data_IF_436339084462
#
_entry.id   IF_436339084462
#
_cell.length_a   1.000
_cell.length_b   1.000
_cell.length_c   1.000
_cell.angle_alpha   90.00
_cell.angle_beta   90.00
_cell.angle_gamma   90.00
#
_symmetry.space_group_name_H-M   'P 1'
#
loop_
_entity.id
_entity.type
_entity.pdbx_description
1 polymer ?
#
# COMPACT_ATOMS: atom_id res chain seq x y z
N UNK A 1 21.74 5.86 -27.90
CA UNK A 1 21.08 6.38 -29.43
C UNK A 1 21.46 7.72 -28.86
N UNK A 2 22.98 8.21 -29.94
CA UNK A 2 23.31 9.76 -29.42
C UNK A 2 22.91 10.53 -28.66
N UNK A 3 23.83 10.91 -27.82
CA UNK A 3 23.62 12.11 -26.83
C UNK A 3 24.58 13.05 -27.54
N UNK A 4 24.13 13.93 -28.67
CA UNK A 4 24.72 14.94 -29.19
C UNK A 4 24.91 16.51 -28.24
N UNK A 5 26.29 16.35 -27.65
CA UNK A 5 26.64 17.41 -26.97
C UNK A 5 26.92 19.00 -27.45
N UNK A 6 25.67 19.55 -27.59
CA UNK A 6 25.72 20.58 -28.58
C UNK A 6 27.06 21.29 -27.75
N UNK A 7 28.03 22.14 -28.54
CA UNK A 7 29.06 22.58 -27.98
C UNK A 7 28.36 24.17 -27.44
N UNK A 8 28.71 24.36 -25.55
CA UNK A 8 28.77 25.90 -25.55
C UNK A 8 29.64 26.73 -26.15
N UNK A 9 29.41 27.01 -26.37
CA UNK A 9 30.19 28.32 -27.23
C UNK A 9 30.43 29.35 -26.23
N UNK A 10 31.45 29.30 -25.48
CA UNK A 10 31.96 30.28 -24.31
C UNK A 10 31.76 30.82 -25.68
N UNK A 11 31.17 32.12 -25.90
CA UNK A 11 31.46 33.38 -26.77
C UNK A 11 32.54 34.14 -25.49
N UNK A 12 33.50 34.11 -25.43
CA UNK A 12 34.66 34.63 -24.85
C UNK A 12 34.56 35.74 -24.91
N UNK A 13 34.28 36.30 -23.84
CA UNK A 13 33.86 38.31 -23.48
C UNK A 13 35.75 39.04 -23.85
N UNK A 14 35.78 38.46 -24.86
CA UNK A 14 37.13 39.22 -25.57
C UNK A 14 36.61 39.93 -27.20
N UNK A 15 35.77 41.22 -26.85
CA UNK A 15 35.84 41.94 -28.29
C UNK A 15 34.84 42.65 -27.66
N UNK A 16 34.53 44.01 -27.84
CA UNK A 16 35.89 44.82 -29.10
C UNK A 16 36.41 46.27 -28.08
N UNK A 17 37.83 45.90 -28.05
CA UNK A 17 38.09 47.26 -28.15
C UNK A 17 39.13 47.17 -29.32
N UNK A 18 39.00 47.56 -30.50
CA UNK A 18 39.33 47.61 -31.76
C UNK A 18 40.57 48.59 -31.44
N UNK A 19 41.97 47.64 -31.79
CA UNK A 19 42.85 48.24 -31.50
C UNK A 19 42.66 49.90 -32.76
N UNK A 20 42.03 49.29 -33.75
CA UNK A 20 42.43 50.70 -35.21
C UNK A 20 41.16 52.13 -34.50
N UNK A 21 40.40 51.82 -33.04
CA UNK A 21 39.95 52.46 -32.80
C UNK A 21 40.18 53.60 -31.68
N UNK A 22 41.24 52.64 -30.71
CA UNK A 22 42.37 53.60 -29.85
C UNK A 22 43.09 54.04 -30.21
N UNK A 23 43.88 53.62 -31.73
CA UNK A 23 44.68 54.08 -32.48
C UNK A 23 44.09 55.66 -33.29
N UNK A 24 42.75 55.70 -33.59
CA UNK A 24 42.26 57.22 -34.02
C UNK A 24 41.89 57.60 -32.62
N UNK A 25 41.27 57.47 -31.63
CA UNK A 25 41.30 58.39 -30.35
C UNK A 25 42.38 59.31 -30.02
N UNK A 26 43.45 58.53 -29.79
CA UNK A 26 44.95 58.81 -29.72
C UNK A 26 45.23 60.19 -30.44
N UNK A 27 45.29 59.84 -31.98
CA UNK A 27 45.23 60.72 -33.24
C UNK A 27 44.24 61.77 -32.79
N UNK A 28 43.35 61.52 -32.82
CA UNK A 28 42.53 62.45 -32.23
C UNK A 28 42.61 63.57 -31.12
N UNK A 29 42.82 63.23 -29.78
CA UNK A 29 43.73 63.98 -28.73
C UNK A 29 45.08 64.54 -29.21
N UNK A 30 45.86 63.85 -30.09
CA UNK A 30 47.02 64.95 -30.28
C UNK A 30 46.90 65.58 -31.48
N UNK A 31 45.75 65.44 -32.32
CA UNK A 31 45.46 67.04 -32.59
C UNK A 31 44.90 68.25 -32.03
N UNK A 32 43.74 68.30 -31.37
CA UNK A 32 43.30 68.74 -30.41
C UNK A 32 44.49 69.51 -29.42
N UNK A 33 45.30 68.59 -29.19
CA UNK A 33 47.16 69.13 -28.22
C UNK A 33 48.22 69.86 -29.36
N UNK A 34 47.77 69.65 -30.28
CA UNK A 34 48.51 70.29 -31.51
C UNK A 34 47.89 72.22 -31.88
N UNK A 35 46.28 72.03 -32.00
CA UNK A 35 45.76 72.94 -32.24
C UNK A 35 46.04 74.10 -31.00
N UNK A 36 45.92 73.74 -29.21
CA UNK A 36 46.39 74.38 -28.31
C UNK A 36 47.18 74.56 -27.60
N UNK A 37 48.67 73.89 -28.88
CA UNK A 37 50.06 74.26 -28.47
C UNK A 37 50.11 75.49 -29.33
N UNK A 38 49.87 76.28 -30.77
CA UNK A 38 50.10 76.64 -31.30
C UNK A 38 49.87 78.63 -30.57
N UNK A 39 51.24 78.85 -31.22
CA UNK A 39 51.42 80.32 -30.78
C UNK A 39 51.21 81.26 -31.98
N UNK A 40 50.09 82.11 -31.62
CA UNK A 40 49.08 83.31 -32.32
C UNK A 40 48.73 82.93 -33.68
N UNK A 41 47.36 81.76 -33.63
CA UNK A 41 46.68 81.49 -34.42
C UNK A 41 45.51 82.24 -34.49
N UNK A 42 45.48 82.38 -35.79
CA UNK A 42 44.46 83.07 -36.71
C UNK A 42 43.05 82.39 -36.07
N UNK A 43 41.96 82.90 -35.79
CA UNK A 43 40.68 83.01 -35.15
C UNK A 43 40.43 82.12 -35.74
N UNK A 44 39.67 82.36 -36.90
CA UNK A 44 38.51 81.47 -37.91
C UNK A 44 39.29 80.65 -38.54
N UNK A 45 40.28 80.13 -38.39
CA UNK A 45 41.32 78.84 -38.52
C UNK A 45 41.07 77.94 -37.72
N UNK A 46 41.46 78.64 -36.32
CA UNK A 46 40.93 77.87 -34.70
C UNK A 46 39.52 77.32 -35.33
N UNK A 47 38.13 78.18 -35.03
CA UNK A 47 37.07 78.13 -35.11
C UNK A 47 36.83 77.35 -36.23
N UNK A 48 36.86 77.06 -37.07
CA UNK A 48 36.89 75.91 -38.39
C UNK A 48 37.41 74.68 -37.95
N UNK A 49 38.51 74.32 -37.40
CA UNK A 49 39.25 73.20 -37.61
C UNK A 49 38.67 72.37 -36.02
N UNK A 50 38.61 73.25 -34.87
CA UNK A 50 38.27 72.75 -33.93
C UNK A 50 36.34 72.70 -33.36
N UNK A 51 35.88 73.39 -34.97
CA UNK A 51 34.38 72.54 -34.94
C UNK A 51 34.36 71.59 -35.83
N UNK A 52 35.13 71.14 -36.51
CA UNK A 52 35.37 69.69 -37.36
C UNK A 52 35.69 68.54 -36.33
N UNK A 53 36.44 68.61 -35.50
CA UNK A 53 36.95 67.79 -34.40
C UNK A 53 35.84 67.92 -33.49
N UNK A 54 35.24 68.58 -32.99
CA UNK A 54 33.99 68.44 -32.17
C UNK A 54 32.81 67.91 -32.95
N UNK A 55 32.51 68.21 -34.05
CA UNK A 55 31.31 67.21 -34.80
C UNK A 55 31.67 66.01 -35.02
N UNK A 56 33.26 65.62 -35.65
CA UNK A 56 33.80 64.14 -35.34
C UNK A 56 33.26 63.24 -33.45
N UNK A 57 34.04 64.13 -32.72
CA UNK A 57 33.52 63.61 -31.10
C UNK A 57 31.97 63.32 -30.91
N UNK A 58 31.26 63.97 -31.46
CA UNK A 58 29.92 64.29 -31.16
C UNK A 58 29.28 62.97 -32.06
N UNK A 59 30.14 62.49 -33.32
CA UNK A 59 29.89 61.65 -33.94
C UNK A 59 30.01 60.38 -33.48
N UNK A 60 31.20 60.03 -32.74
CA UNK A 60 31.58 59.08 -32.04
C UNK A 60 31.15 58.88 -30.62
N UNK A 61 30.08 59.75 -29.92
CA UNK A 61 29.44 59.88 -29.07
C UNK A 61 28.48 59.02 -29.50
N UNK A 62 27.70 59.94 -30.42
CA UNK A 62 25.78 59.28 -30.78
C UNK A 62 26.45 57.99 -31.70
N UNK A 63 27.44 57.31 -31.92
CA UNK A 63 28.07 55.52 -32.36
C UNK A 63 27.88 54.77 -31.08
N UNK A 64 28.71 55.58 -30.18
CA UNK A 64 29.13 54.88 -29.08
C UNK A 64 27.98 54.59 -27.95
N UNK A 65 27.08 55.85 -27.97
CA UNK A 65 25.63 55.25 -27.27
C UNK A 65 24.60 54.63 -28.31
N UNK A 66 24.66 54.47 -29.31
CA UNK A 66 23.45 54.19 -30.08
C UNK A 66 24.56 51.98 -30.09
N UNK A 67 25.62 52.09 -30.41
CA UNK A 67 25.72 50.55 -29.85
C UNK A 67 25.90 50.29 -28.18
N UNK A 68 26.11 50.86 -27.41
CA UNK A 68 25.57 50.40 -25.78
C UNK A 68 24.21 50.35 -26.09
N UNK A 69 23.26 50.92 -27.03
CA UNK A 69 22.09 50.46 -26.70
C UNK A 69 21.60 49.19 -27.26
N UNK A 70 22.38 49.02 -28.52
CA UNK A 70 21.99 47.51 -28.98
C UNK A 70 22.47 46.62 -28.44
N UNK A 71 23.74 46.75 -28.07
CA UNK A 71 24.06 45.17 -27.02
C UNK A 71 23.29 45.58 -25.28
N UNK A 72 22.59 46.07 -24.95
CA UNK A 72 21.50 46.30 -24.00
C UNK A 72 20.50 45.43 -24.43
N UNK A 73 19.77 45.81 -25.57
CA UNK A 73 18.92 45.11 -26.25
C UNK A 73 19.07 43.56 -26.44
N UNK A 74 20.50 43.43 -27.26
CA UNK A 74 20.46 42.00 -27.59
C UNK A 74 20.66 41.28 -25.98
N UNK A 75 21.32 41.65 -24.87
CA UNK A 75 21.27 41.22 -23.62
C UNK A 75 19.92 40.55 -23.10
N UNK A 76 19.19 42.23 -23.08
CA UNK A 76 17.71 42.08 -22.69
C UNK A 76 16.94 40.66 -23.56
N UNK A 77 16.62 40.72 -24.71
CA UNK A 77 16.34 39.64 -25.60
C UNK A 77 16.88 38.42 -25.21
N UNK A 78 18.25 38.08 -25.15
CA UNK A 78 18.68 36.70 -25.13
C UNK A 78 18.30 36.09 -23.50
N UNK A 79 18.35 37.15 -22.71
CA UNK A 79 17.90 37.18 -21.35
C UNK A 79 16.24 36.87 -20.94
N UNK A 80 15.13 37.42 -21.94
CA UNK A 80 13.94 37.06 -22.34
C UNK A 80 13.92 35.39 -23.04
N UNK A 81 14.55 35.23 -23.82
CA UNK A 81 14.66 33.74 -24.21
C UNK A 81 14.90 32.88 -23.31
N UNK A 82 16.35 33.00 -22.64
CA UNK A 82 16.44 31.97 -21.40
C UNK A 82 15.45 31.97 -20.25
N UNK A 83 15.01 33.24 -19.90
CA UNK A 83 13.66 32.86 -19.04
C UNK A 83 12.53 32.52 -19.80
N UNK A 84 12.00 32.42 -20.61
CA UNK A 84 10.93 31.80 -21.66
C UNK A 84 11.41 30.81 -21.46
N UNK A 85 12.73 29.31 -21.79
CA UNK A 85 12.95 28.43 -21.87
C UNK A 85 12.87 27.72 -20.53
N UNK A 86 13.30 28.74 -19.14
CA UNK A 86 13.46 27.86 -17.68
C UNK A 86 12.47 27.79 -17.37
N UNK A 87 11.32 29.00 -17.93
CA UNK A 87 9.34 28.87 -17.32
C UNK A 87 9.01 27.07 -18.00
N UNK A 88 9.29 27.00 -19.29
CA UNK A 88 9.09 25.62 -20.13
C UNK A 88 9.48 24.32 -19.20
N UNK A 89 10.90 24.50 -19.05
CA UNK A 89 11.59 23.38 -17.81
C UNK A 89 11.01 23.31 -16.33
N UNK A 90 10.90 24.45 -16.09
CA UNK A 90 9.94 24.43 -14.58
C UNK A 90 8.29 23.54 -15.24
N UNK A 91 7.78 23.84 -16.34
CA UNK A 91 6.45 23.35 -16.09
C UNK A 91 6.81 21.40 -16.68
N UNK A 92 7.76 21.68 -17.54
CA UNK A 92 8.18 19.96 -17.20
C UNK A 92 8.01 19.01 -16.65
N UNK A 93 9.53 19.79 -15.25
CA UNK A 93 10.09 19.15 -14.23
C UNK A 93 8.63 19.35 -13.18
N UNK A 94 7.16 20.00 -13.08
CA UNK A 94 5.96 19.95 -12.35
C UNK A 94 4.96 18.86 -13.18
N UNK A 95 4.95 18.77 -14.52
CA UNK A 95 4.95 17.75 -14.93
C UNK A 95 4.76 15.87 -14.78
N UNK A 96 6.20 16.05 -14.80
CA UNK A 96 6.88 14.76 -14.40
C UNK A 96 6.56 14.41 -12.83
N UNK A 97 6.82 15.35 -12.09
CA UNK A 97 6.70 15.62 -10.34
C UNK A 97 5.34 14.58 -10.61
N UNK A 98 3.96 15.19 -11.07
CA UNK A 98 3.34 14.98 -11.10
C UNK A 98 2.48 13.33 -11.55
N UNK A 99 3.34 13.02 -12.38
CA UNK A 99 2.98 11.79 -13.21
C UNK A 99 3.87 10.98 -12.21
N UNK A 100 4.72 11.17 -11.33
CA UNK A 100 5.53 10.47 -10.50
C UNK A 100 5.06 10.25 -9.23
N UNK A 101 4.18 11.12 -8.95
CA UNK A 101 3.00 10.97 -7.88
C UNK A 101 2.29 9.95 -8.06
N UNK A 102 1.38 10.29 -9.19
CA UNK A 102 0.49 9.35 -9.64
C UNK A 102 0.73 8.06 -10.17
N UNK A 103 1.71 7.76 -10.61
CA UNK A 103 2.62 6.49 -10.83
C UNK A 103 2.28 5.73 -9.33
N UNK A 104 3.62 6.82 -8.70
CA UNK A 104 3.35 6.04 -6.83
C UNK A 104 1.82 5.64 -6.00
N UNK A 105 1.27 6.20 -6.30
CA UNK A 105 -0.52 6.10 -6.16
C UNK A 105 -1.09 4.72 -6.54
N UNK A 106 -0.52 4.60 -7.93
CA UNK A 106 -1.33 3.24 -8.77
C UNK A 106 -0.54 2.44 -7.97
N UNK A 107 0.98 2.24 -7.93
CA UNK A 107 1.58 1.42 -7.34
C UNK A 107 1.49 0.78 -5.82
N UNK A 108 1.00 1.85 -5.10
CA UNK A 108 0.42 1.60 -3.71
C UNK A 108 -0.99 1.27 -3.28
N UNK A 109 -1.76 0.80 -4.85
CA UNK A 109 -2.50 0.06 -4.57
C UNK A 109 -2.52 -1.42 -4.61
N UNK A 110 -2.70 -1.82 -3.00
CA UNK A 110 -2.68 -3.16 -2.73
C UNK A 110 -4.13 -3.45 -2.57
N UNK A 111 -4.01 -4.60 -3.35
CA UNK A 111 -5.75 -5.35 -3.17
C UNK A 111 -5.56 -6.68 -2.49
N UNK A 112 -6.80 -6.92 -1.74
CA UNK A 112 -7.16 -7.64 -0.42
C UNK A 112 -6.27 -9.07 -0.98
N UNK A 113 -6.56 -9.28 -2.20
CA UNK A 113 -6.12 -10.46 -2.55
C UNK A 113 -4.60 -11.24 -2.78
N UNK A 114 -3.63 -9.89 -2.54
CA UNK A 114 -2.59 -10.83 -1.54
C UNK A 114 -2.47 -11.12 -0.29
N UNK A 115 -3.42 -10.52 0.51
CA UNK A 115 -3.19 -10.83 1.73
C UNK A 115 -3.96 -12.07 2.05
N UNK A 116 -4.76 -13.08 1.35
CA UNK A 116 -5.63 -13.85 1.69
C UNK A 116 -4.80 -15.44 1.54
N UNK A 117 -4.87 -16.01 2.56
CA UNK A 117 -4.12 -17.83 2.52
C UNK A 117 -4.43 -18.18 1.19
N UNK A 118 -3.80 -18.99 0.29
CA UNK A 118 -4.70 -19.72 -0.18
C UNK A 118 -3.68 -20.92 -0.92
N UNK A 119 -4.21 -22.03 -0.97
CA UNK A 119 -3.32 -23.38 -1.74
C UNK A 119 -2.26 -23.39 -1.97
N UNK A 120 -1.28 -23.78 -1.83
CA UNK A 120 0.04 -23.89 -2.33
C UNK A 120 -0.36 -24.06 -4.17
N UNK A 121 0.87 -24.15 -5.14
CA UNK A 121 1.04 -24.59 -6.53
C UNK A 121 0.91 -25.71 -6.62
N UNK A 122 1.44 -26.55 -5.60
CA UNK A 122 1.34 -27.96 -5.86
C UNK A 122 -0.28 -28.52 -5.02
N UNK A 123 -0.52 -28.13 -4.07
CA UNK A 123 -1.72 -27.99 -3.66
C UNK A 123 -3.32 -28.26 -4.74
N UNK A 124 -3.22 -26.93 -5.35
CA UNK A 124 -3.93 -26.51 -6.47
C UNK A 124 -4.01 -28.02 -7.57
N UNK A 125 -2.84 -27.81 -8.00
CA UNK A 125 -2.43 -28.56 -9.47
C UNK A 125 -2.91 -30.31 -8.78
N UNK A 126 -2.78 -30.88 -7.35
CA UNK A 126 -3.72 -31.69 -7.15
C UNK A 126 -5.15 -31.75 -6.93
N UNK A 127 -5.61 -30.87 -6.78
CA UNK A 127 -7.08 -30.90 -6.15
C UNK A 127 -7.76 -29.97 -7.27
N UNK A 128 -7.18 -29.53 -7.96
CA UNK A 128 -8.31 -28.59 -9.13
C UNK A 128 -8.68 -29.49 -10.24
N UNK A 129 -9.91 -29.67 -10.65
CA UNK A 129 -9.98 -30.34 -11.60
C UNK A 129 -9.27 -30.26 -13.09
N UNK A 130 -9.08 -30.76 -13.71
CA UNK A 130 -8.35 -31.05 -15.09
C UNK A 130 -8.68 -29.78 -16.04
N UNK A 131 -10.26 -29.28 -16.08
CA UNK A 131 -10.68 -28.14 -16.70
C UNK A 131 -9.63 -26.86 -16.27
N UNK A 132 -9.49 -26.70 -15.44
CA UNK A 132 -9.09 -25.42 -14.73
C UNK A 132 -7.47 -25.56 -14.48
N UNK A 133 -6.72 -26.72 -15.43
CA UNK A 133 -5.16 -26.87 -15.66
C UNK A 133 -5.05 -26.81 -17.33
N UNK A 134 -5.93 -26.11 -17.52
CA UNK A 134 -5.32 -26.03 -19.28
C UNK A 134 -3.88 -25.33 -19.21
N UNK A 135 -2.93 -25.71 -20.19
CA UNK A 135 -1.90 -25.11 -20.74
C UNK A 135 -2.02 -23.79 -20.94
N UNK A 136 -2.80 -22.72 -21.04
CA UNK A 136 -3.76 -21.03 -21.86
C UNK A 136 -3.44 -20.46 -20.58
N UNK A 137 -4.13 -21.08 -19.25
CA UNK A 137 -4.08 -20.77 -17.47
C UNK A 137 -2.30 -20.71 -17.09
N UNK A 138 -1.97 -21.51 -17.39
CA UNK A 138 -0.51 -22.16 -16.51
C UNK A 138 0.62 -21.05 -17.24
N UNK A 139 0.37 -20.63 -18.29
CA UNK A 139 1.31 -19.57 -19.49
C UNK A 139 1.20 -18.53 -18.47
N UNK A 140 0.10 -17.83 -18.27
CA UNK A 140 -0.21 -16.71 -18.44
C UNK A 140 -0.28 -16.13 -16.60
N UNK A 141 0.44 -15.88 -15.81
CA UNK A 141 0.66 -15.80 -14.50
C UNK A 141 -1.16 -14.65 -13.81
N UNK A 142 -1.30 -13.71 -14.15
CA UNK A 142 -2.90 -13.40 -13.72
C UNK A 142 -3.73 -14.21 -14.41
N UNK A 143 -3.66 -15.01 -15.46
CA UNK A 143 -5.16 -16.09 -15.47
C UNK A 143 -4.77 -17.25 -14.21
N UNK A 144 -3.92 -17.76 -13.95
CA UNK A 144 -3.11 -18.58 -13.20
C UNK A 144 -3.99 -18.44 -11.58
N UNK A 145 -3.83 -16.82 -11.51
CA UNK A 145 -3.76 -16.31 -10.12
C UNK A 145 -5.80 -16.14 -10.03
N UNK A 146 -6.16 -15.59 -10.83
CA UNK A 146 -7.80 -15.56 -11.43
C UNK A 146 -8.13 -17.04 -11.32
N UNK A 147 -7.62 -18.02 -11.58
CA UNK A 147 -8.42 -19.50 -11.44
C UNK A 147 -8.48 -19.85 -10.21
N UNK A 148 -6.61 -19.79 -9.67
CA UNK A 148 -6.57 -20.08 -8.52
C UNK A 148 -7.69 -19.48 -7.06
N UNK A 149 -7.84 -17.91 -7.45
CA UNK A 149 -9.05 -17.66 -6.81
C UNK A 149 -10.28 -17.57 -6.54
N UNK A 150 -10.62 -18.53 -8.29
CA UNK A 150 -12.17 -18.75 -8.34
C UNK A 150 -12.03 -19.91 -7.70
N UNK A 151 -11.07 -21.09 -7.58
CA UNK A 151 -11.12 -22.39 -7.16
C UNK A 151 -11.11 -22.53 -5.46
N UNK A 152 -10.86 -21.53 -5.14
CA UNK A 152 -10.17 -21.32 -3.31
C UNK A 152 -11.96 -20.50 -3.14
N UNK A 153 -12.65 -19.62 -3.60
CA UNK A 153 -13.84 -19.28 -3.74
C UNK A 153 -15.03 -20.04 -3.43
N UNK A 154 -14.73 -21.20 -4.61
CA UNK A 154 -15.89 -22.60 -4.59
C UNK A 154 -15.74 -23.00 -3.72
N UNK A 155 -14.20 -23.70 -3.23
CA UNK A 155 -14.46 -24.77 -2.22
C UNK A 155 -14.75 -24.17 -0.88
N UNK A 156 -14.61 -23.06 -0.44
CA UNK A 156 -14.88 -22.33 0.64
C UNK A 156 -16.55 -22.35 0.81
N UNK A 157 -17.31 -21.97 -0.44
CA UNK A 157 -18.64 -22.21 -0.32
C UNK A 157 -18.60 -23.50 -0.25
N UNK A 158 -18.23 -24.46 -0.76
CA UNK A 158 -18.61 -25.58 -0.42
C UNK A 158 -18.14 -26.46 0.94
N UNK A 159 -17.56 -25.65 1.46
CA UNK A 159 -16.97 -26.10 3.04
C UNK A 159 -18.05 -25.40 3.61
N UNK A 160 -18.15 -23.94 3.39
CA UNK A 160 -19.06 -23.41 4.30
C UNK A 160 -20.80 -24.09 3.99
N UNK A 161 -21.11 -24.30 3.10
CA UNK A 161 -22.55 -24.98 3.09
C UNK A 161 -23.11 -26.85 3.95
N UNK A 162 -21.34 -27.20 3.63
CA UNK A 162 -21.35 -28.63 4.27
C UNK A 162 -21.04 -28.57 6.27
N UNK A 163 -20.74 -27.16 6.52
CA UNK A 163 -20.52 -26.56 7.79
C UNK A 163 -21.78 -26.53 7.75
N UNK A 164 -22.78 -25.55 7.21
CA UNK A 164 -24.24 -25.64 7.96
C UNK A 164 -25.09 -26.49 7.89
N UNK A 165 -25.01 -27.29 6.99
CA UNK A 165 -25.45 -29.04 7.31
C UNK A 165 -25.45 -29.67 8.41
N UNK A 166 -23.93 -29.85 8.75
CA UNK A 166 -22.86 -30.36 10.10
C UNK A 166 -24.02 -29.22 11.12
N UNK A 167 -23.97 -28.60 11.28
CA UNK A 167 -24.56 -27.38 12.30
C UNK A 167 -25.86 -28.02 12.51
N UNK A 168 -26.81 -27.92 11.70
CA UNK A 168 -28.25 -28.08 11.59
C UNK A 168 -28.29 -30.04 11.87
N UNK A 169 -27.77 -30.30 11.75
CA UNK A 169 -28.18 -31.83 12.12
C UNK A 169 -27.69 -31.91 14.03
N UNK A 170 -26.35 -31.46 13.82
CA UNK A 170 -25.97 -31.63 15.79
C UNK A 170 -26.79 -30.64 15.99
N UNK A 171 -27.61 -29.84 15.62
CA UNK A 171 -29.24 -28.94 16.45
C UNK A 171 -30.20 -29.98 16.58
N UNK A 172 -30.20 -30.62 15.66
CA UNK A 172 -31.42 -31.50 15.39
C UNK A 172 -30.90 -32.92 16.46
N UNK A 173 -30.06 -33.29 16.68
CA UNK A 173 -29.85 -34.14 17.55
C UNK A 173 -29.86 -33.88 18.96
N UNK A 174 -28.82 -32.18 19.13
CA UNK A 174 -29.45 -31.75 20.71
C UNK A 174 -30.59 -31.51 20.88
N UNK A 175 -31.66 -31.46 19.82
CA UNK A 175 -33.27 -31.35 20.21
C UNK A 175 -33.89 -32.72 21.02
N UNK A 176 -33.10 -33.69 19.90
CA UNK A 176 -33.94 -34.81 19.71
C UNK A 176 -33.00 -35.63 20.92
N UNK A 177 -32.20 -35.36 21.87
CA UNK A 177 -31.30 -35.60 22.63
C UNK A 177 -32.44 -35.34 23.91
N UNK A 178 -32.56 -34.05 24.00
CA UNK A 178 -33.44 -32.93 24.84
C UNK A 178 -35.12 -33.92 25.26
N UNK A 179 -35.62 -33.95 23.76
CA UNK A 179 -36.55 -34.56 23.94
C UNK A 179 -36.57 -36.04 24.54
N UNK A 180 -36.01 -36.80 24.24
CA UNK A 180 -35.72 -38.00 25.07
C UNK A 180 -34.92 -38.01 26.50
N UNK A 181 -34.17 -37.24 26.98
CA UNK A 181 -33.97 -36.89 28.48
C UNK A 181 -35.46 -36.56 29.18
N UNK A 182 -36.35 -35.58 28.34
CA UNK A 182 -37.37 -35.00 29.13
C UNK A 182 -38.21 -36.33 29.19
N UNK A 183 -38.49 -37.41 28.06
CA UNK A 183 -39.21 -38.51 28.44
C UNK A 183 -38.82 -39.59 29.55
N UNK A 184 -37.81 -39.43 29.57
CA UNK A 184 -36.88 -40.34 30.79
C UNK A 184 -37.13 -40.05 32.09
N UNK A 185 -36.89 -38.70 31.90
CA UNK A 185 -37.33 -37.90 33.52
C UNK A 185 -39.05 -38.56 33.72
N UNK A 186 -39.90 -38.08 32.78
CA UNK A 186 -41.19 -38.84 32.99
C UNK A 186 -41.10 -39.96 33.53
N UNK A 187 -40.42 -40.75 32.74
CA UNK A 187 -40.62 -42.23 33.34
C UNK A 187 -40.10 -42.72 34.61
N UNK A 188 -39.05 -41.90 34.97
CA UNK A 188 -38.54 -42.33 35.92
C UNK A 188 -39.49 -41.84 37.23
N UNK A 189 -40.35 -40.07 36.83
CA UNK A 189 -40.86 -39.79 38.21
C UNK A 189 -42.63 -40.77 38.03
N UNK A 190 -42.64 -41.85 37.05
CA UNK A 190 -43.99 -42.52 37.09
C UNK A 190 -43.21 -44.11 37.82
N UNK A 191 -42.14 -44.48 37.67
CA UNK A 191 -41.52 -45.23 38.32
C UNK A 191 -41.19 -45.14 39.70
N UNK A 192 -41.02 -43.65 39.99
CA UNK A 192 -41.21 -43.79 42.05
C UNK A 192 -42.29 -43.71 42.40
N UNK A 193 -43.81 -43.38 41.40
CA UNK A 193 -44.90 -43.15 41.65
C UNK A 193 -45.76 -45.09 41.96
N UNK A 194 -45.26 -45.48 40.94
CA UNK A 194 -45.28 -47.07 40.86
C UNK A 194 -44.55 -47.51 42.20
N UNK A 195 -43.61 -47.55 42.25
CA UNK A 195 -42.53 -47.96 43.37
C UNK A 195 -43.40 -47.62 44.74
N UNK A 196 -43.67 -46.66 45.12
CA UNK A 196 -43.81 -45.79 46.32
C UNK A 196 -45.55 -46.50 46.24
N UNK A 197 -46.44 -46.42 45.27
CA UNK A 197 -47.29 -47.30 45.72
C UNK A 197 -47.49 -48.72 45.81
N UNK A 198 -46.14 -49.15 45.44
CA UNK A 198 -45.87 -50.80 45.46
C UNK A 198 -45.88 -50.94 46.70
N UNK A 199 -44.46 -50.09 47.86
CA UNK A 199 -44.19 -49.91 49.16
C UNK A 199 -45.25 -50.02 49.98
N UNK A 200 -46.28 -48.95 49.67
CA UNK A 200 -47.69 -48.88 50.17
C UNK A 200 -48.03 -49.85 50.34
N UNK A 201 -49.07 -50.46 49.42
CA UNK A 201 -49.20 -51.82 49.07
C UNK A 201 -48.45 -52.99 49.82
N UNK A 202 -47.53 -53.34 49.96
CA UNK A 202 -46.33 -53.99 50.63
C UNK A 202 -46.52 -54.12 52.07
N UNK A 203 -46.68 -52.51 52.51
CA UNK A 203 -47.04 -52.48 53.64
C UNK A 203 -48.47 -52.65 54.00
N UNK A 204 -49.45 -52.74 53.58
CA UNK A 204 -50.86 -53.33 53.60
C UNK A 204 -50.80 -54.46 53.58
N UNK A 205 -50.22 -55.18 53.18
CA UNK A 205 -50.03 -56.81 52.39
C UNK A 205 -49.60 -57.03 53.31
N UNK A 206 -48.13 -56.54 54.37
CA UNK A 206 -47.63 -56.83 55.19
C UNK A 206 -48.41 -57.40 57.02
N UNK A 207 -49.19 -56.18 56.92
CA UNK A 207 -50.64 -55.90 58.04
C UNK A 207 -51.74 -57.00 57.79
N UNK A 208 -51.62 -57.20 56.85
CA UNK A 208 -52.90 -58.06 56.51
C UNK A 208 -52.49 -59.66 56.28
N UNK A 209 -51.31 -59.99 56.12
CA UNK A 209 -50.94 -61.16 56.29
C UNK A 209 -50.34 -61.67 57.97
N UNK A 210 -51.29 -62.63 58.64
CA UNK A 210 -51.28 -63.00 59.95
C UNK A 210 -49.90 -63.91 59.86
N UNK A 211 -48.32 -63.30 60.46
CA UNK A 211 -47.69 -64.31 60.84
C UNK A 211 -47.58 -65.19 61.72
N UNK A 212 -48.26 -66.09 60.90
CA UNK A 212 -47.67 -67.47 62.23
C UNK A 212 -47.19 -68.85 61.07
N UNK A 213 -46.42 -68.93 60.96
CA UNK A 213 -45.28 -69.68 61.05
C UNK A 213 -43.58 -69.60 61.66
N UNK A 214 -43.91 -69.74 63.30
CA UNK A 214 -42.52 -69.19 63.27
C UNK A 214 -41.93 -70.41 63.76
N UNK A 215 -40.58 -70.92 63.04
CA UNK A 215 -39.62 -71.64 62.78
C UNK A 215 -38.26 -71.26 63.85
N UNK A 216 -38.01 -70.62 64.83
CA UNK A 216 -36.76 -71.09 65.56
C UNK A 216 -35.31 -71.27 65.21
N UNK A 217 -34.86 -69.81 65.03
CA UNK A 217 -33.29 -69.83 65.52
C UNK A 217 -31.77 -70.67 64.68
N UNK A 218 -31.45 -70.00 64.13
CA UNK A 218 -30.02 -69.64 64.55
C UNK A 218 -28.93 -68.23 63.94
N UNK A 219 -28.03 -67.97 64.79
CA UNK A 219 -27.52 -66.95 64.88
C UNK A 219 -26.73 -65.88 64.34
N UNK A 220 -26.40 -64.40 64.30
CA UNK A 220 -25.81 -63.74 63.93
C UNK A 220 -24.63 -64.15 63.27
N UNK A 221 -23.77 -63.96 61.72
CA UNK A 221 -23.23 -62.86 61.65
C UNK A 221 -22.99 -62.13 60.27
N UNK A 222 -22.55 -60.80 60.42
CA UNK A 222 -22.36 -60.16 60.01
C UNK A 222 -20.86 -59.97 58.95
N UNK A 223 -20.64 -59.17 58.12
CA UNK A 223 -19.38 -58.80 57.47
C UNK A 223 -19.27 -59.35 55.75
N UNK A 224 -19.67 -58.46 54.78
CA UNK A 224 -19.13 -57.49 54.80
C UNK A 224 -20.13 -56.71 53.15
N UNK A 225 -19.42 -55.60 52.65
CA UNK A 225 -20.27 -54.52 51.76
C UNK A 225 -18.86 -55.17 50.70
N UNK A 226 -19.56 -55.26 49.45
CA UNK A 226 -18.78 -54.73 48.18
C UNK A 226 -19.25 -52.99 47.65
N UNK A 227 -18.58 -52.39 47.91
CA UNK A 227 -18.02 -51.15 46.44
C UNK A 227 -19.25 -50.97 45.58
N UNK A 228 -19.42 -49.73 45.62
CA UNK A 228 -19.53 -48.22 44.97
C UNK A 228 -18.58 -48.33 43.85
N UNK A 229 -19.49 -48.74 42.53
CA UNK A 229 -18.67 -48.88 41.22
C UNK A 229 -19.45 -47.77 40.86
N UNK A 230 -18.88 -46.77 40.67
CA UNK A 230 -19.93 -45.49 39.65
C UNK A 230 -19.27 -46.10 38.20
N UNK A 231 -19.97 -45.90 37.33
CA UNK A 231 -19.04 -45.59 35.99
C UNK A 231 -18.79 -44.78 35.27
N UNK A 232 -17.41 -44.34 35.65
CA UNK A 232 -16.19 -43.14 34.97
C UNK A 232 -16.72 -43.21 33.86
N UNK A 233 -17.59 -41.98 33.39
CA UNK A 233 -17.02 -41.20 32.05
C UNK A 233 -16.06 -40.53 31.65
N UNK A 234 -14.86 -41.25 30.90
CA UNK A 234 -14.04 -40.43 30.21
C UNK A 234 -14.90 -39.64 29.58
N UNK A 235 -14.97 -38.32 30.18
CA UNK A 235 -14.83 -37.52 28.89
C UNK A 235 -13.22 -36.72 28.51
N UNK A 236 -12.77 -37.03 27.36
CA UNK A 236 -11.30 -36.84 27.09
C UNK A 236 -11.62 -35.30 26.99
N UNK A 237 -10.80 -34.21 26.98
CA UNK A 237 -11.03 -32.82 26.40
C UNK A 237 -9.71 -32.94 25.44
N UNK A 238 -10.45 -33.23 24.39
CA UNK A 238 -9.61 -32.38 23.13
C UNK A 238 -8.53 -31.15 23.13
N UNK A 239 -7.43 -31.21 23.21
CA UNK A 239 -6.14 -30.01 22.88
C UNK A 239 -6.82 -28.62 22.71
N UNK A 240 -7.20 -28.15 23.92
CA UNK A 240 -6.98 -26.40 23.51
C UNK A 240 -5.55 -26.36 23.52
N UNK A 241 -4.77 -26.02 22.29
CA UNK A 241 -3.41 -24.97 22.61
C UNK A 241 -3.87 -23.81 21.88
N UNK A 242 -3.67 -22.67 22.97
CA UNK A 242 -3.85 -21.33 22.54
C UNK A 242 -2.72 -20.84 23.20
N UNK A 243 -1.86 -20.28 22.57
CA UNK A 243 -0.86 -19.25 22.79
C UNK A 243 0.37 -18.79 24.40
N UNK A 244 1.30 -18.56 24.16
CA UNK A 244 1.86 -17.42 24.56
C UNK A 244 2.79 -17.68 25.36
N UNK A 245 4.43 -17.37 25.08
CA UNK A 245 5.27 -16.84 25.85
C UNK A 245 6.48 -17.00 25.28
N UNK A 246 6.82 -15.77 24.25
CA UNK A 246 7.60 -14.47 25.33
C UNK A 246 8.71 -15.03 26.00
N UNK A 247 9.82 -14.82 25.30
CA UNK A 247 10.96 -14.51 25.45
C UNK A 247 11.82 -14.02 24.15
#
# INVERSE_FOLDING_TARGET
MTMTDSPVSTTSTAGIHNPASMISHERFIQRIRELVSATNPDPDSLLSEGGVLFAQLKGLNRITNATTRDHKQKTTEARQTMDHTHLGLQNLMYERRHFEKEIDKCRQFASIYQDISLYSLEEFLKLAPPELQTEDILQTEHQLMLTRLNFELTERQRLDEFKKQLVTERDNLLKESRERQSKLDIINFQIEQVSKASLEAQSKIMELVPSKLNVTGTDVNVVDAPGKTEPAIIITPALADHSGQTS
#
